data_IF_000373396765
#
_entry.id   IF_000373396765
#
_cell.length_a   1.000
_cell.length_b   1.000
_cell.length_c   1.000
_cell.angle_alpha   90.00
_cell.angle_beta   90.00
_cell.angle_gamma   90.00
#
_symmetry.space_group_name_H-M   'P 1'
#
loop_
_entity.id
_entity.type
_entity.pdbx_description
1 polymer ?
#
# COMPACT_ATOMS: atom_id res chain seq x y z
N UNK A 1 3.79 14.43 -19.70
CA UNK A 1 3.22 12.67 -19.52
C UNK A 1 2.43 12.87 -18.30
N UNK A 2 1.83 12.15 -18.73
CA UNK A 2 0.18 10.93 -17.75
C UNK A 2 1.13 10.50 -17.00
N UNK A 3 1.50 10.73 -15.54
CA UNK A 3 1.92 9.95 -14.26
C UNK A 3 0.42 8.78 -14.17
N UNK A 4 1.01 7.47 -14.85
CA UNK A 4 0.34 6.32 -15.08
C UNK A 4 -0.99 6.58 -13.12
N UNK A 5 -1.62 6.51 -13.18
CA UNK A 5 -2.52 6.60 -12.00
C UNK A 5 -2.15 6.13 -10.72
N UNK A 6 -1.61 6.75 -10.18
CA UNK A 6 -0.72 6.48 -8.68
C UNK A 6 -2.02 5.82 -7.67
N UNK A 7 -2.87 6.52 -8.13
CA UNK A 7 -4.44 5.99 -6.93
C UNK A 7 -4.80 4.82 -7.73
N UNK A 8 -4.19 3.96 -7.76
CA UNK A 8 -5.12 2.35 -7.94
C UNK A 8 -6.03 2.00 -7.05
N UNK A 9 -7.12 1.18 -7.52
CA UNK A 9 -8.09 0.83 -6.45
C UNK A 9 -6.97 -0.67 -5.51
N UNK A 10 -5.89 -1.02 -5.86
CA UNK A 10 -5.35 -2.05 -5.17
C UNK A 10 -4.73 -1.24 -4.11
N UNK A 11 -3.63 0.19 -4.62
CA UNK A 11 -3.19 0.31 -3.68
C UNK A 11 -3.94 0.74 -2.57
N UNK A 12 -5.46 1.28 -2.99
CA UNK A 12 -6.09 1.86 -2.02
C UNK A 12 -6.74 1.00 -1.06
N UNK A 13 -6.87 -0.24 -1.54
CA UNK A 13 -7.16 -1.70 -1.01
C UNK A 13 -6.75 -2.50 0.26
N UNK A 14 -5.01 -1.91 -0.43
CA UNK A 14 -3.77 -2.31 0.28
C UNK A 14 -3.74 -1.03 1.59
N UNK A 15 -3.71 -0.26 1.45
CA UNK A 15 -4.06 0.86 2.25
C UNK A 15 -4.68 0.44 3.77
N UNK A 16 -5.98 0.80 3.61
CA UNK A 16 -6.93 0.36 3.86
C UNK A 16 -7.20 -0.72 4.96
N UNK A 17 -6.43 -2.02 3.96
CA UNK A 17 -6.29 -3.71 5.15
C UNK A 17 -5.04 -3.11 6.21
N UNK A 18 -3.80 -2.32 5.90
CA UNK A 18 -3.18 -2.24 6.53
C UNK A 18 -3.56 -0.88 7.84
N UNK A 19 -4.33 0.29 7.35
CA UNK A 19 -4.83 0.48 8.42
C UNK A 19 -5.61 0.19 9.51
N UNK A 20 -6.51 -0.90 8.96
CA UNK A 20 -7.64 -1.63 9.46
C UNK A 20 -6.86 -2.81 10.64
N UNK A 21 -5.91 -3.49 10.29
CA UNK A 21 -5.06 -4.72 10.60
C UNK A 21 -3.72 -4.30 11.12
N UNK A 22 -3.62 -3.00 11.39
CA UNK A 22 -2.39 -2.20 12.08
C UNK A 22 -1.12 -2.62 12.05
N UNK A 23 -1.10 -3.63 10.83
CA UNK A 23 0.37 -4.01 10.27
C UNK A 23 0.20 -4.33 9.20
N UNK A 24 1.51 -4.50 8.18
CA UNK A 24 1.72 -5.01 6.99
C UNK A 24 1.87 -6.76 6.98
N UNK A 25 1.77 -6.95 7.98
CA UNK A 25 1.82 -8.37 8.46
C UNK A 25 0.38 -8.83 8.59
N UNK A 26 -0.23 -8.37 9.12
CA UNK A 26 -2.02 -8.70 9.39
C UNK A 26 -2.69 -8.38 8.31
N UNK A 27 -2.72 -7.49 7.63
CA UNK A 27 -2.88 -6.58 6.08
C UNK A 27 -2.93 -8.09 5.35
N UNK A 28 -1.05 -8.33 5.13
CA UNK A 28 -1.07 -9.38 4.01
C UNK A 28 -1.67 -10.48 3.99
N UNK A 29 -1.91 -11.03 5.54
CA UNK A 29 -2.78 -12.46 5.61
C UNK A 29 -4.18 -12.41 5.18
N UNK A 30 -4.71 -11.13 5.65
CA UNK A 30 -5.93 -10.48 5.38
C UNK A 30 -6.21 -10.52 3.61
N UNK A 31 -5.41 -9.99 3.12
CA UNK A 31 -5.39 -10.20 1.66
C UNK A 31 -4.62 -11.55 0.28
N UNK A 32 -4.58 -12.65 1.69
CA UNK A 32 -4.06 -13.82 1.01
C UNK A 32 -2.36 -13.37 0.00
N UNK A 33 -1.48 -12.38 0.64
CA UNK A 33 -0.84 -11.96 0.43
C UNK A 33 0.48 -12.05 0.92
N UNK A 34 1.84 -12.09 0.63
CA UNK A 34 2.87 -11.64 1.30
C UNK A 34 3.20 -9.99 1.66
N UNK A 35 3.48 -10.05 2.74
CA UNK A 35 4.09 -8.66 3.56
C UNK A 35 5.05 -7.93 2.41
N UNK A 36 5.80 -8.49 2.22
CA UNK A 36 6.52 -7.34 0.72
C UNK A 36 6.31 -7.21 -0.82
N UNK A 37 4.52 -7.59 -0.66
CA UNK A 37 4.15 -6.65 -1.75
C UNK A 37 3.59 -6.07 -1.45
N UNK A 38 2.89 -6.14 -0.20
CA UNK A 38 1.93 -4.75 0.31
C UNK A 38 3.18 -3.67 0.66
N UNK A 39 4.12 -3.99 1.24
CA UNK A 39 5.37 -2.76 1.30
C UNK A 39 5.73 -2.30 -0.29
N UNK A 40 5.80 -3.38 -1.28
CA UNK A 40 6.37 -2.07 -2.79
C UNK A 40 4.75 -1.47 -3.03
N UNK A 41 3.72 -2.06 -3.02
CA UNK A 41 2.66 -1.30 -3.33
C UNK A 41 2.63 0.16 -2.63
N UNK A 42 2.76 0.08 -1.08
CA UNK A 42 2.91 1.52 -0.48
C UNK A 42 3.70 2.55 -0.77
N UNK A 43 5.21 1.68 -1.08
CA UNK A 43 6.52 2.28 -1.25
C UNK A 43 6.16 2.92 -2.65
N UNK A 44 5.68 2.18 -3.66
CA UNK A 44 5.68 2.90 -5.10
C UNK A 44 4.42 4.47 -4.78
N UNK A 45 3.48 3.63 -4.44
CA UNK A 45 2.22 5.03 -4.66
C UNK A 45 3.06 6.26 -3.39
N UNK A 46 3.52 5.74 -2.51
CA UNK A 46 4.22 6.88 -1.38
C UNK A 46 5.82 7.70 -2.44
N UNK A 47 6.32 7.11 -3.53
CA UNK A 47 6.89 7.60 -4.29
C UNK A 47 6.30 8.53 -5.36
N UNK A 48 5.40 8.24 -5.80
CA UNK A 48 4.40 8.72 -6.79
C UNK A 48 3.20 9.66 -6.71
N UNK A 49 3.26 9.91 -5.29
CA UNK A 49 2.25 10.67 -4.74
C UNK A 49 3.36 12.21 -3.84
N UNK A 50 4.63 11.49 -3.61
CA UNK A 50 5.43 12.70 -2.96
C UNK A 50 5.16 12.94 -1.11
N UNK A 51 4.91 11.31 -0.94
CA UNK A 51 4.38 12.12 0.58
C UNK A 51 4.40 10.58 1.76
N UNK A 52 4.45 10.69 2.79
CA UNK A 52 5.07 9.66 3.40
C UNK A 52 3.61 9.01 3.97
N UNK A 53 3.34 7.70 3.83
CA UNK A 53 1.83 7.54 4.26
C UNK A 53 1.71 6.42 5.67
N UNK A 54 3.03 6.23 5.91
CA UNK A 54 3.18 5.07 7.24
C UNK A 54 4.32 5.49 7.53
N UNK A 55 4.79 5.93 9.04
CA UNK A 55 5.64 5.49 9.71
C UNK A 55 6.11 4.10 10.56
N UNK A 56 7.13 3.60 9.94
CA UNK A 56 7.74 2.17 10.15
C UNK A 56 8.22 2.14 10.98
#
# INVERSE_FOLDING_TARGET
MAKERALTLEALRVMDAIDRRGSFAAAADELGRVPSALSYTMQKLEEELDVVLFDR
#
